data_IF_766406078844
#
_entry.id   IF_766406078844
#
_cell.length_a   1.000
_cell.length_b   1.000
_cell.length_c   1.000
_cell.angle_alpha   90.00
_cell.angle_beta   90.00
_cell.angle_gamma   90.00
#
_symmetry.space_group_name_H-M   'P 1'
#
loop_
_entity.id
_entity.type
_entity.pdbx_description
1 polymer ?
#
# COMPACT_ATOMS: atom_id res chain seq x y z
N UNK A 1 -71.16 -52.08 25.81
CA UNK A 1 -70.76 -52.25 24.60
C UNK A 1 -70.77 -50.46 24.16
N UNK A 2 -69.25 -50.15 24.93
CA UNK A 2 -69.23 -48.60 24.29
C UNK A 2 -68.05 -48.94 23.05
N UNK A 3 -68.24 -48.00 22.02
CA UNK A 3 -67.85 -47.51 20.99
C UNK A 3 -66.53 -46.93 21.00
N UNK A 4 -65.68 -47.88 20.40
CA UNK A 4 -64.24 -47.12 20.16
C UNK A 4 -64.04 -45.65 18.94
N UNK A 5 -63.94 -44.78 19.09
CA UNK A 5 -63.50 -43.96 18.59
C UNK A 5 -61.74 -44.19 17.83
N UNK A 6 -61.94 -44.42 16.81
CA UNK A 6 -60.90 -44.40 16.29
C UNK A 6 -60.06 -42.93 15.59
N UNK A 7 -58.84 -42.29 16.36
CA UNK A 7 -58.72 -40.50 15.62
C UNK A 7 -57.28 -41.12 14.90
N UNK A 8 -57.61 -40.55 13.96
CA UNK A 8 -56.40 -40.38 13.02
C UNK A 8 -55.08 -39.52 13.26
N UNK A 9 -53.92 -40.11 13.39
CA UNK A 9 -53.02 -39.32 13.39
C UNK A 9 -51.85 -38.79 12.25
N UNK A 10 -52.23 -37.35 12.40
CA UNK A 10 -52.03 -36.93 11.32
C UNK A 10 -50.07 -36.40 12.02
N UNK A 11 -48.97 -37.41 10.73
CA UNK A 11 -47.85 -37.04 10.97
C UNK A 11 -47.38 -35.90 10.08
N UNK A 12 -46.86 -34.74 11.13
CA UNK A 12 -46.09 -33.94 10.05
C UNK A 12 -44.83 -34.29 9.58
N UNK A 13 -44.52 -34.26 8.55
CA UNK A 13 -43.44 -33.99 8.05
C UNK A 13 -42.41 -32.60 8.12
N UNK A 14 -41.73 -32.78 8.78
CA UNK A 14 -41.13 -31.62 9.00
C UNK A 14 -40.09 -31.38 7.98
N UNK A 15 -39.99 -30.59 6.71
CA UNK A 15 -38.68 -30.45 5.52
C UNK A 15 -37.47 -29.54 6.22
N UNK A 16 -36.83 -30.16 6.96
CA UNK A 16 -35.56 -29.85 7.20
C UNK A 16 -34.49 -28.79 6.02
N UNK A 17 -34.79 -27.93 5.73
CA UNK A 17 -34.06 -26.81 4.52
C UNK A 17 -32.77 -26.54 5.61
N UNK A 18 -32.13 -28.06 4.59
CA UNK A 18 -30.67 -27.63 4.45
C UNK A 18 -30.21 -26.55 3.57
N UNK A 19 -29.94 -25.14 4.20
CA UNK A 19 -29.44 -24.42 3.75
C UNK A 19 -27.94 -24.46 3.50
N UNK A 20 -27.75 -24.88 1.88
CA UNK A 20 -26.21 -24.86 1.96
C UNK A 20 -25.38 -23.93 2.03
N UNK A 21 -24.96 -24.34 2.47
CA UNK A 21 -23.33 -23.26 2.61
C UNK A 21 -22.50 -23.51 0.92
N UNK A 22 -22.78 -22.58 0.51
CA UNK A 22 -22.54 -22.58 -1.13
C UNK A 22 -20.42 -21.75 -0.14
N UNK A 23 -19.63 -22.57 -1.74
CA UNK A 23 -18.60 -22.57 -0.88
C UNK A 23 -18.28 -21.31 -1.04
N UNK A 24 -17.28 -20.98 -0.06
CA UNK A 24 -16.82 -18.94 0.23
C UNK A 24 -16.26 -19.04 -1.06
N UNK A 25 -16.16 -17.95 -2.14
CA UNK A 25 -15.43 -17.43 -2.84
C UNK A 25 -13.75 -17.51 -2.39
N UNK A 26 -12.86 -18.28 -2.75
CA UNK A 26 -11.53 -18.12 -2.49
C UNK A 26 -10.78 -16.85 -2.76
N UNK A 27 -10.99 -15.63 -1.51
CA UNK A 27 -10.64 -14.67 -1.68
C UNK A 27 -9.61 -14.32 -2.67
N UNK A 28 -8.81 -13.91 -3.96
CA UNK A 28 -8.04 -13.58 -4.91
C UNK A 28 -6.77 -12.98 -4.17
N UNK A 29 -5.71 -13.57 -4.08
CA UNK A 29 -4.60 -13.09 -3.01
C UNK A 29 -4.10 -11.77 -3.98
N UNK A 30 -3.85 -10.55 -3.37
CA UNK A 30 -3.90 -9.19 -3.58
C UNK A 30 -2.44 -8.21 -2.71
N UNK A 31 -2.50 -7.65 -3.18
CA UNK A 31 -0.43 -7.54 -3.22
C UNK A 31 -0.31 -9.17 -3.14
N UNK A 32 0.81 -9.32 -4.11
CA UNK A 32 1.25 -10.73 -3.71
C UNK A 32 1.49 -11.83 -2.82
N UNK A 33 0.60 -12.54 -2.26
CA UNK A 33 0.40 -12.96 -0.87
C UNK A 33 -0.25 -12.08 0.31
N UNK A 34 -0.94 -10.71 -0.07
CA UNK A 34 -1.25 -10.11 0.71
C UNK A 34 -2.93 -10.52 1.15
N UNK A 35 -3.24 -9.55 1.97
CA UNK A 35 -5.21 -9.26 1.93
C UNK A 35 -6.21 -8.38 1.84
N UNK A 36 -7.06 -8.26 1.86
CA UNK A 36 -7.83 -6.83 1.64
C UNK A 36 -7.31 -5.85 3.21
N UNK A 37 -7.20 -4.72 2.74
CA UNK A 37 -6.71 -4.01 4.65
C UNK A 37 -8.66 -3.80 4.84
N UNK A 38 -8.55 -3.98 6.08
CA UNK A 38 -9.59 -3.37 7.18
C UNK A 38 -10.09 -1.78 6.58
N UNK A 39 -11.48 -1.81 6.56
CA UNK A 39 -11.46 -0.97 6.16
C UNK A 39 -11.11 0.56 7.47
N UNK A 40 -10.66 1.83 7.50
CA UNK A 40 -10.28 2.69 8.24
C UNK A 40 -8.76 2.53 9.10
N UNK A 41 -8.44 1.20 9.04
CA UNK A 41 -6.88 1.07 9.20
C UNK A 41 -5.31 1.97 8.74
N UNK A 42 -5.79 2.39 7.24
CA UNK A 42 -4.73 3.23 7.13
C UNK A 42 -5.23 4.39 6.08
N UNK A 43 -6.10 5.07 7.12
CA UNK A 43 -6.79 6.43 6.53
C UNK A 43 -5.96 7.52 5.78
N UNK A 44 -4.84 7.30 5.63
CA UNK A 44 -3.98 8.07 5.14
C UNK A 44 -2.87 7.91 4.00
N UNK A 45 -3.55 6.66 3.09
CA UNK A 45 -3.09 6.40 1.88
C UNK A 45 -3.95 6.79 0.97
N UNK A 46 -3.27 7.53 0.12
CA UNK A 46 -3.12 8.06 -1.31
C UNK A 46 -3.39 6.99 -2.72
N UNK A 47 -4.00 7.08 -3.46
CA UNK A 47 -3.37 6.80 -4.80
C UNK A 47 -3.49 7.65 -5.93
N UNK A 48 -2.53 8.04 -6.08
CA UNK A 48 -2.02 8.72 -7.80
C UNK A 48 -2.67 8.39 -8.55
N UNK A 49 -3.30 9.25 -9.15
CA UNK A 49 -4.15 8.89 -10.59
C UNK A 49 -3.60 9.74 -11.73
N UNK A 50 -3.68 8.84 -12.77
CA UNK A 50 -3.65 9.96 -14.43
C UNK A 50 -4.82 10.54 -14.55
N UNK A 51 -4.38 12.26 -14.76
CA UNK A 51 -6.12 12.71 -15.01
C UNK A 51 -6.26 12.35 -16.93
N UNK A 52 -7.69 12.12 -16.69
CA UNK A 52 -8.22 12.44 -18.23
C UNK A 52 -7.59 10.87 -19.69
N UNK A 53 -7.48 9.94 -18.25
CA UNK A 53 -7.43 8.26 -19.14
C UNK A 53 -8.68 7.83 -19.31
N UNK A 54 -9.76 8.35 -19.00
CA UNK A 54 -11.22 7.96 -18.99
C UNK A 54 -11.41 6.84 -18.79
N UNK A 55 -10.77 6.17 -17.60
CA UNK A 55 -11.06 4.61 -17.16
C UNK A 55 -11.37 5.15 -15.87
N UNK A 56 -11.82 4.32 -14.90
CA UNK A 56 -12.38 4.18 -13.66
C UNK A 56 -11.23 4.73 -12.71
N UNK A 57 -11.32 4.53 -11.62
CA UNK A 57 -10.57 5.47 -10.32
C UNK A 57 -9.39 4.03 -10.35
N UNK A 58 -9.61 2.94 -10.83
CA UNK A 58 -8.68 1.66 -10.48
C UNK A 58 -8.27 1.45 -11.89
N UNK A 59 -8.46 2.06 -13.17
CA UNK A 59 -7.56 1.88 -14.56
C UNK A 59 -6.76 3.65 -14.38
N UNK A 60 -7.00 4.08 -13.60
CA UNK A 60 -6.48 5.76 -13.56
C UNK A 60 -5.56 5.07 -12.43
N UNK A 61 -5.63 4.05 -11.98
CA UNK A 61 -4.05 4.48 -10.93
C UNK A 61 -3.04 4.12 -11.46
N UNK A 62 -1.82 4.61 -10.55
CA UNK A 62 -0.49 5.31 -11.54
C UNK A 62 -0.09 4.49 -10.10
N UNK A 63 0.15 5.09 -9.13
CA UNK A 63 0.89 4.85 -8.09
C UNK A 63 0.47 4.53 -6.96
N UNK A 64 1.27 4.62 -5.45
CA UNK A 64 1.02 5.04 -4.32
C UNK A 64 1.12 5.85 -3.55
N UNK A 65 0.94 6.61 -2.72
CA UNK A 65 1.33 7.42 -1.79
C UNK A 65 0.78 7.64 -0.76
N UNK A 66 1.18 8.61 0.43
CA UNK A 66 0.56 8.83 2.18
C UNK A 66 0.73 10.32 2.55
N UNK A 67 -0.52 10.04 2.61
CA UNK A 67 -0.59 11.64 2.96
C UNK A 67 0.38 12.27 4.88
N UNK A 68 1.24 13.08 4.45
CA UNK A 68 2.55 13.00 5.25
C UNK A 68 2.06 14.19 6.45
N UNK A 69 1.64 15.03 5.58
CA UNK A 69 1.18 16.74 6.42
C UNK A 69 -0.58 16.88 5.69
N UNK A 70 -1.49 18.07 6.23
CA UNK A 70 -2.53 17.91 5.35
C UNK A 70 -2.60 18.80 4.53
N UNK A 71 -1.13 19.20 3.31
CA UNK A 71 -1.34 19.18 1.87
C UNK A 71 -0.37 18.96 1.59
N UNK A 72 0.23 17.76 2.26
CA UNK A 72 1.38 16.83 1.74
C UNK A 72 1.29 15.63 1.64
N UNK A 73 1.71 15.27 0.59
CA UNK A 73 1.57 13.77 0.19
C UNK A 73 3.07 13.16 -0.24
N UNK A 74 3.39 12.15 0.70
CA UNK A 74 4.93 11.67 0.02
C UNK A 74 4.57 10.19 -0.72
N UNK A 75 5.52 10.29 -1.71
CA UNK A 75 5.42 9.16 -2.87
C UNK A 75 6.75 9.15 -3.33
N UNK A 76 6.87 8.29 -4.52
CA UNK A 76 8.45 8.03 -5.33
C UNK A 76 8.32 8.75 -6.29
N UNK A 77 10.10 9.34 -6.72
CA UNK A 77 10.41 10.15 -7.75
C UNK A 77 10.11 9.47 -8.57
N UNK A 78 9.98 8.20 -9.30
CA UNK A 78 10.33 7.34 -10.32
C UNK A 78 8.74 7.87 -10.74
N UNK A 79 7.54 7.93 -9.83
CA UNK A 79 6.14 7.91 -10.28
C UNK A 79 6.36 9.34 -11.49
N UNK A 80 6.88 10.36 -10.82
CA UNK A 80 6.88 11.51 -11.27
C UNK A 80 7.36 12.30 -12.33
N UNK A 81 7.21 11.46 -13.71
CA UNK A 81 7.24 11.98 -14.79
C UNK A 81 5.99 12.46 -15.37
N UNK A 82 4.98 13.30 -15.01
CA UNK A 82 4.19 13.93 -14.87
C UNK A 82 4.17 15.55 -14.39
N UNK A 83 3.04 16.08 -15.01
CA UNK A 83 2.99 17.57 -14.27
C UNK A 83 1.94 17.78 -13.41
N UNK A 84 2.39 18.53 -12.29
CA UNK A 84 1.11 19.24 -11.23
C UNK A 84 -0.12 18.45 -12.08
N UNK A 85 -0.44 19.38 -13.39
CA UNK A 85 -2.31 19.02 -13.75
C UNK A 85 -2.35 17.82 -14.08
N UNK A 86 -1.46 17.14 -14.40
CA UNK A 86 -1.88 15.37 -15.12
C UNK A 86 -2.00 14.63 -13.52
N UNK A 87 -1.30 14.76 -12.09
CA UNK A 87 -1.31 13.95 -11.05
C UNK A 87 -3.06 14.90 -10.21
N UNK A 88 -3.40 13.44 -10.21
CA UNK A 88 -4.80 13.48 -8.97
C UNK A 88 -4.79 13.07 -7.87
N UNK A 89 -4.69 13.34 -6.52
CA UNK A 89 -4.46 12.83 -5.63
C UNK A 89 -5.66 12.50 -4.43
N UNK A 90 -5.90 10.63 -5.07
CA UNK A 90 -7.36 10.59 -4.40
C UNK A 90 -7.19 10.00 -2.79
N UNK A 91 -8.23 10.18 -1.88
CA UNK A 91 -8.14 10.00 -0.68
C UNK A 91 -9.78 9.37 -0.29
N UNK A 92 -9.45 9.15 0.91
CA UNK A 92 -10.77 8.80 1.90
C UNK A 92 -11.37 7.23 1.55
N UNK A 93 -10.64 6.56 0.44
CA UNK A 93 -11.23 5.06 0.16
C UNK A 93 -10.34 4.05 0.23
N UNK A 94 -11.13 3.15 0.61
CA UNK A 94 -10.66 1.65 0.34
C UNK A 94 -10.58 0.86 -1.15
N UNK A 95 -11.93 1.28 -1.79
CA UNK A 95 -12.48 1.08 -3.23
C UNK A 95 -11.84 2.29 -4.24
N UNK A 96 -11.14 1.93 -4.79
CA UNK A 96 -10.69 2.95 -5.88
C UNK A 96 -11.63 3.54 -6.49
N UNK A 97 -12.75 2.86 -6.84
CA UNK A 97 -14.14 3.15 -7.67
C UNK A 97 -15.27 4.03 -6.59
N UNK A 98 -15.16 4.07 -5.34
CA UNK A 98 -15.91 4.57 -4.42
C UNK A 98 -16.19 5.74 -4.77
N UNK A 99 -17.65 6.00 -4.95
CA UNK A 99 -18.06 7.38 -5.76
C UNK A 99 -18.22 8.60 -4.09
N UNK A 100 -17.52 7.97 -3.22
CA UNK A 100 -16.95 9.01 -2.14
C UNK A 100 -15.39 9.29 -1.67
N UNK A 101 -15.11 8.90 -2.81
CA UNK A 101 -13.74 9.25 -2.78
C UNK A 101 -13.44 10.82 -3.08
N UNK A 102 -12.16 11.32 -2.64
CA UNK A 102 -12.46 12.70 -2.77
C UNK A 102 -10.84 13.06 -3.90
N UNK A 103 -11.26 13.59 -4.46
CA UNK A 103 -9.96 13.97 -5.75
C UNK A 103 -9.53 15.39 -5.38
N UNK A 104 -7.94 15.42 -4.89
CA UNK A 104 -7.47 16.75 -4.50
C UNK A 104 -6.57 16.98 -5.93
N UNK A 105 -6.20 18.12 -6.07
CA UNK A 105 -5.51 19.26 -7.08
C UNK A 105 -4.22 19.14 -6.74
N UNK A 106 -3.04 18.93 -7.60
CA UNK A 106 -1.41 19.09 -6.96
C UNK A 106 -1.49 20.41 -7.69
N UNK A 107 -0.66 21.37 -7.01
CA UNK A 107 0.04 22.53 -7.78
C UNK A 107 1.37 22.58 -7.52
N UNK A 108 2.03 21.31 -6.99
CA UNK A 108 3.33 21.46 -6.87
C UNK A 108 3.69 20.04 -6.90
N UNK A 109 5.08 19.70 -7.71
CA UNK A 109 5.61 18.48 -7.54
C UNK A 109 7.73 18.76 -6.74
N UNK A 110 7.79 18.18 -5.65
CA UNK A 110 9.33 17.87 -5.56
C UNK A 110 9.87 16.81 -5.50
N UNK A 111 11.12 16.87 -6.47
CA UNK A 111 11.20 15.72 -6.69
C UNK A 111 12.79 15.55 -5.68
N UNK A 112 13.04 14.67 -4.90
CA UNK A 112 14.61 14.66 -4.21
C UNK A 112 15.53 15.09 -5.44
N UNK A 113 16.57 16.06 -5.02
CA UNK A 113 17.38 16.34 -6.13
C UNK A 113 18.32 15.61 -6.73
N UNK A 114 18.99 14.42 -5.69
CA UNK A 114 19.70 13.30 -5.93
C UNK A 114 18.90 12.34 -7.13
N UNK A 115 18.22 12.09 -7.02
CA UNK A 115 17.23 11.38 -8.54
C UNK A 115 17.18 12.13 -9.45
N UNK A 116 17.81 10.92 -10.42
CA UNK A 116 17.82 9.48 -10.31
C UNK A 116 19.35 8.67 -9.94
N UNK A 117 20.26 9.88 -10.24
CA UNK A 117 21.64 10.03 -10.24
C UNK A 117 22.30 8.89 -8.84
N UNK A 118 21.48 8.87 -7.71
CA UNK A 118 21.44 8.51 -6.25
C UNK A 118 20.30 7.54 -6.01
N UNK A 119 20.23 6.26 -5.37
CA UNK A 119 18.58 5.92 -4.93
C UNK A 119 18.37 6.72 -3.59
N UNK A 120 17.67 7.78 -4.12
CA UNK A 120 16.80 8.52 -3.02
C UNK A 120 15.73 8.88 -3.73
N UNK A 121 14.83 7.87 -4.13
CA UNK A 121 12.97 8.47 -4.51
C UNK A 121 12.29 8.22 -4.13
N UNK A 122 12.79 9.40 -3.91
CA UNK A 122 11.54 10.37 -2.93
C UNK A 122 10.91 11.52 -3.81
N UNK A 123 9.25 11.72 -3.66
CA UNK A 123 8.75 13.04 -4.12
C UNK A 123 7.73 13.42 -3.16
N UNK A 124 7.74 14.98 -3.14
CA UNK A 124 6.70 15.10 -2.55
C UNK A 124 5.43 16.07 -3.16
N UNK A 125 4.29 15.82 -3.48
CA UNK A 125 3.26 16.70 -3.64
C UNK A 125 2.85 18.03 -2.77
N UNK A 126 2.51 19.00 -3.35
CA UNK A 126 1.86 19.81 -2.88
C UNK A 126 0.33 19.67 -3.19
N UNK A 127 -1.02 19.83 -2.13
CA UNK A 127 -2.01 20.09 -2.71
C UNK A 127 -2.56 21.50 -2.40
N UNK A 128 -3.52 21.47 -3.47
CA UNK A 128 -4.16 22.83 -3.69
C UNK A 128 -5.02 23.55 -2.38
N UNK A 129 -5.59 22.68 -1.03
CA UNK A 129 -5.92 22.29 -0.23
C UNK A 129 -5.75 21.27 0.52
N UNK A 130 -5.90 21.75 2.27
CA UNK A 130 -5.56 20.80 3.22
C UNK A 130 -7.08 19.13 2.99
N UNK A 131 -6.09 18.29 2.95
CA UNK A 131 -7.16 17.19 3.25
C UNK A 131 -7.47 17.43 4.82
N UNK A 132 -9.07 17.17 4.71
CA UNK A 132 -9.74 17.19 6.13
C UNK A 132 -10.55 15.54 6.59
N UNK A 133 -10.25 16.00 7.78
CA UNK A 133 -10.79 14.14 8.39
C UNK A 133 -10.05 13.37 8.17
N UNK A 134 -8.74 13.36 7.33
CA UNK A 134 -7.67 12.38 7.60
C UNK A 134 -6.56 12.64 8.47
N UNK A 135 -6.27 11.85 9.09
CA UNK A 135 -5.05 11.72 10.10
C UNK A 135 -3.80 11.85 9.14
N UNK A 136 -2.78 12.53 8.59
CA UNK A 136 -1.58 12.28 8.68
C UNK A 136 -0.29 11.17 9.38
N UNK A 137 -0.21 10.53 8.03
CA UNK A 137 1.10 9.23 8.91
C UNK A 137 2.14 10.02 9.42
N UNK A 138 2.96 9.68 10.87
CA UNK A 138 4.19 10.26 10.89
C UNK A 138 5.08 9.62 9.98
N UNK A 139 6.21 10.24 9.55
CA UNK A 139 7.44 9.66 9.03
C UNK A 139 8.54 9.92 9.77
N UNK A 140 9.70 8.46 9.90
CA UNK A 140 10.86 8.67 9.86
C UNK A 140 11.69 9.37 9.73
N UNK A 141 12.56 9.85 10.93
CA UNK A 141 13.35 10.50 10.49
C UNK A 141 14.86 10.84 10.96
N UNK A 142 15.71 10.71 10.71
CA UNK A 142 17.33 10.99 11.36
C UNK A 142 17.48 10.94 12.83
N UNK A 143 17.88 9.70 13.12
CA UNK A 143 17.95 9.21 14.21
C UNK A 143 16.96 8.00 15.15
N UNK A 144 15.67 8.15 13.89
CA UNK A 144 15.03 7.03 14.17
C UNK A 144 15.62 5.65 14.37
N UNK A 145 15.17 4.39 15.55
CA UNK A 145 16.41 4.04 15.99
C UNK A 145 16.53 2.81 14.47
N UNK A 146 17.58 2.13 14.04
CA UNK A 146 17.83 1.15 13.13
C UNK A 146 16.65 -0.07 13.36
N UNK A 147 16.17 -0.39 12.14
CA UNK A 147 15.25 -1.99 12.02
C UNK A 147 16.43 -2.83 12.41
N UNK A 148 16.26 -3.67 14.01
CA UNK A 148 17.40 -4.56 13.98
C UNK A 148 17.72 -5.46 13.42
N UNK A 149 19.11 -6.13 13.36
CA UNK A 149 19.25 -6.77 11.71
C UNK A 149 18.67 -8.59 12.40
N UNK A 150 18.30 -8.86 13.15
CA UNK A 150 17.58 -9.82 13.72
C UNK A 150 16.31 -9.77 14.27
N UNK A 151 15.80 -8.69 14.16
CA UNK A 151 14.22 -8.27 14.63
C UNK A 151 13.14 -9.06 13.52
N UNK A 152 12.45 -10.23 14.07
CA UNK A 152 10.58 -10.05 13.27
C UNK A 152 10.30 -9.20 13.93
N UNK A 153 10.55 -7.81 13.74
CA UNK A 153 9.52 -6.01 13.48
C UNK A 153 8.77 -6.93 12.06
N UNK A 154 7.38 -6.47 12.34
CA UNK A 154 6.62 -7.02 11.41
C UNK A 154 6.51 -5.13 11.05
N UNK A 155 7.23 -5.79 9.40
CA UNK A 155 6.90 -4.42 8.46
C UNK A 155 5.64 -4.80 7.64
N UNK A 156 4.72 -3.28 6.98
CA UNK A 156 3.36 -3.61 6.52
C UNK A 156 3.49 -2.94 5.55
N UNK A 157 3.17 -3.10 3.99
CA UNK A 157 2.86 -2.01 3.44
C UNK A 157 1.42 -2.46 2.57
N UNK A 158 1.00 -1.33 2.60
CA UNK A 158 -0.51 -1.20 1.60
C UNK A 158 -0.42 -0.36 0.46
N UNK A 159 -0.95 -1.03 -0.38
CA UNK A 159 -1.65 -0.40 -1.86
C UNK A 159 -2.80 -0.98 -2.74
N UNK A 160 -2.55 -0.44 -3.98
CA UNK A 160 -3.46 -1.10 -4.82
C UNK A 160 -3.00 -1.79 -6.27
N UNK A 161 -1.32 -2.18 -5.81
CA UNK A 161 -0.76 -3.01 -6.83
C UNK A 161 -1.05 -4.38 -7.33
N UNK A 162 -0.44 -4.44 -8.54
CA UNK A 162 -1.16 -5.85 -8.92
C UNK A 162 -0.27 -7.24 -7.93
N UNK A 163 -1.91 -8.05 -7.82
CA UNK A 163 -1.59 -8.88 -7.32
C UNK A 163 -0.83 -10.34 -7.96
N UNK A 164 -0.70 -10.31 -9.20
CA UNK A 164 -0.12 -11.37 -9.99
C UNK A 164 0.79 -10.60 -10.99
N UNK A 165 1.50 -11.17 -11.88
CA UNK A 165 2.47 -10.98 -12.38
C UNK A 165 2.00 -10.92 -13.47
N UNK A 166 2.26 -9.54 -14.21
CA UNK A 166 1.58 -9.26 -15.67
C UNK A 166 2.94 -9.86 -16.99
N UNK A 167 3.25 -10.99 -16.62
CA UNK A 167 4.15 -11.97 -17.08
C UNK A 167 3.71 -13.20 -17.54
N UNK A 168 2.75 -13.32 -16.91
CA UNK A 168 2.20 -14.83 -16.55
C UNK A 168 0.99 -14.73 -18.01
N UNK A 169 1.26 -14.06 -18.96
CA UNK A 169 0.50 -14.07 -20.11
C UNK A 169 -1.26 -13.67 -20.37
N UNK A 170 -1.68 -13.51 -18.98
CA UNK A 170 -2.94 -13.11 -18.99
C UNK A 170 -2.75 -11.88 -18.21
N UNK A 171 -3.95 -10.91 -19.18
CA UNK A 171 -4.33 -9.73 -18.64
C UNK A 171 -4.44 -9.43 -16.89
N UNK A 172 -3.63 -9.22 -16.08
CA UNK A 172 -3.96 -8.69 -14.63
C UNK A 172 -4.78 -7.48 -14.09
N UNK A 173 -6.34 -8.21 -13.99
CA UNK A 173 -7.09 -6.97 -13.38
C UNK A 173 -6.43 -6.61 -12.39
N UNK A 174 -6.09 -4.97 -12.41
CA UNK A 174 -5.91 -4.08 -11.43
C UNK A 174 -7.29 -4.29 -9.62
N UNK A 175 -6.65 -4.76 -8.98
CA UNK A 175 -7.31 -4.24 -7.86
C UNK A 175 -8.30 -3.27 -7.46
N UNK A 176 -9.43 -3.41 -7.14
CA UNK A 176 -10.36 -1.74 -6.88
C UNK A 176 -9.99 -1.22 -5.34
N UNK A 177 -9.78 -2.79 -4.43
CA UNK A 177 -9.65 -2.52 -2.95
C UNK A 177 -8.61 -2.04 -2.57
N UNK A 178 -8.12 -1.39 -1.41
CA UNK A 178 -6.73 -1.58 -0.67
C UNK A 178 -6.23 -2.96 -0.34
N UNK A 179 -5.12 -3.52 -0.20
CA UNK A 179 -4.49 -4.70 0.02
C UNK A 179 -3.70 -3.91 1.03
N UNK A 180 -2.78 -5.28 2.11
CA UNK A 180 -1.87 -4.90 2.63
C UNK A 180 -1.47 -6.36 2.73
N UNK A 181 0.16 -5.78 3.67
CA UNK A 181 0.59 -7.45 3.50
C UNK A 181 1.68 -6.77 4.68
N UNK A 182 2.00 -7.99 5.36
CA UNK A 182 3.50 -8.06 6.46
C UNK A 182 4.12 -8.62 5.88
N UNK A 183 5.26 -7.74 5.82
CA UNK A 183 6.84 -8.02 4.86
C UNK A 183 7.94 -8.40 6.08
N UNK A 184 8.66 -9.49 5.55
CA UNK A 184 9.58 -9.82 6.67
C UNK A 184 10.85 -8.76 6.30
N UNK A 185 11.25 -7.94 7.03
CA UNK A 185 12.80 -7.14 6.87
C UNK A 185 13.59 -8.19 6.62
N UNK A 186 14.81 -7.64 5.69
CA UNK A 186 15.49 -8.62 4.61
C UNK A 186 17.02 -7.71 4.99
N UNK A 187 17.72 -8.13 6.06
CA UNK A 187 19.27 -7.15 6.31
C UNK A 187 19.78 -7.21 4.95
N UNK A 188 20.31 -5.89 5.26
CA UNK A 188 21.54 -5.29 3.92
C UNK A 188 22.11 -6.39 3.04
N UNK A 189 22.94 -7.17 3.66
CA UNK A 189 24.01 -8.19 3.08
C UNK A 189 23.21 -9.05 2.09
N UNK A 190 21.91 -9.65 2.86
CA UNK A 190 20.67 -10.59 1.80
C UNK A 190 20.70 -9.69 0.73
N UNK A 191 19.91 -8.34 0.80
CA UNK A 191 19.26 -7.54 -0.48
C UNK A 191 20.39 -7.22 -1.23
N UNK A 192 21.89 -7.10 -0.76
CA UNK A 192 22.80 -5.98 -1.60
C UNK A 192 23.35 -7.44 -2.21
N UNK A 193 22.96 -8.47 -2.31
CA UNK A 193 23.50 -9.59 -2.49
C UNK A 193 22.33 -10.34 -3.88
N UNK A 194 20.75 -10.05 -3.46
CA UNK A 194 20.13 -9.89 -4.49
C UNK A 194 20.17 -9.30 -5.66
N UNK A 195 20.90 -7.89 -5.51
CA UNK A 195 20.93 -6.63 -6.55
C UNK A 195 22.34 -6.35 -7.29
N UNK A 196 23.18 -7.65 -6.78
CA UNK A 196 24.76 -7.75 -7.25
C UNK A 196 25.27 -5.80 -6.96
N UNK A 197 25.24 -6.28 -5.52
CA UNK A 197 25.95 -5.00 -4.73
C UNK A 197 25.44 -3.35 -5.35
N UNK A 198 23.91 -3.57 -5.71
CA UNK A 198 23.78 -2.14 -6.15
C UNK A 198 22.94 -1.45 -4.89
N UNK A 199 22.42 -2.01 -3.88
CA UNK A 199 21.69 -1.86 -2.79
C UNK A 199 22.74 -0.39 -2.26
N UNK A 200 21.91 0.70 -1.56
CA UNK A 200 23.18 1.22 -0.61
C UNK A 200 22.54 1.10 1.09
N UNK A 201 23.11 0.99 1.67
CA UNK A 201 22.69 0.35 3.67
C UNK A 201 22.26 1.53 4.35
N UNK A 202 22.63 2.99 3.63
CA UNK A 202 22.18 4.23 4.40
C UNK A 202 21.00 4.89 3.76
N UNK A 203 20.51 4.55 2.41
CA UNK A 203 19.48 5.15 1.76
C UNK A 203 18.20 3.76 1.21
N UNK A 204 18.89 2.67 1.58
CA UNK A 204 17.73 1.58 1.11
C UNK A 204 17.12 1.13 2.40
N UNK A 205 16.18 0.03 2.30
CA UNK A 205 15.91 -0.86 3.13
C UNK A 205 14.91 -1.57 2.13
N UNK A 206 15.05 -3.16 2.71
CA UNK A 206 14.41 -4.25 2.28
C UNK A 206 13.71 -5.14 2.90
N UNK A 207 12.59 -5.00 2.24
CA UNK A 207 11.36 -6.33 3.10
C UNK A 207 10.65 -7.17 1.96
N UNK A 208 10.62 -8.33 2.27
CA UNK A 208 9.28 -9.44 1.43
C UNK A 208 10.18 -9.82 0.61
N UNK A 209 10.99 -11.22 0.89
CA UNK A 209 11.52 -11.51 -0.02
C UNK A 209 10.56 -13.14 -0.31
N UNK A 210 10.46 -13.25 -2.03
CA UNK A 210 9.29 -14.37 -2.20
C UNK A 210 7.82 -13.57 -1.78
N UNK A 211 6.83 -14.21 -1.27
CA UNK A 211 5.58 -14.23 -0.75
C UNK A 211 5.12 -13.97 0.43
N UNK A 212 4.88 -12.67 0.59
CA UNK A 212 3.95 -11.76 -0.07
C UNK A 212 5.22 -10.94 -0.43
N UNK A 213 4.95 -9.72 -0.75
CA UNK A 213 5.58 -8.89 -1.84
C UNK A 213 4.88 -7.79 -2.45
N UNK A 214 5.36 -6.58 -2.68
CA UNK A 214 4.79 -5.71 -3.57
C UNK A 214 4.76 -5.88 -5.04
N UNK A 215 4.48 -5.01 -5.73
CA UNK A 215 4.04 -5.71 -7.07
C UNK A 215 3.81 -4.03 -8.25
N UNK A 216 3.79 -3.83 -9.65
CA UNK A 216 3.49 -2.68 -10.23
C UNK A 216 2.35 -2.04 -9.66
N UNK A 217 2.28 -0.97 -9.55
CA UNK A 217 1.37 0.08 -8.67
C UNK A 217 1.17 0.54 -7.23
N UNK A 218 2.05 -0.22 -6.29
CA UNK A 218 2.42 -0.35 -4.88
C UNK A 218 3.40 0.80 -5.35
N UNK A 219 4.62 0.93 -6.24
CA UNK A 219 5.42 2.06 -6.51
C UNK A 219 4.85 3.09 -5.65
N UNK A 220 5.68 4.03 -4.67
CA UNK A 220 5.49 5.22 -3.86
C UNK A 220 4.50 4.86 -2.68
N UNK A 221 4.00 3.51 -2.40
CA UNK A 221 3.50 3.30 -1.02
C UNK A 221 4.69 3.02 0.05
N UNK A 222 3.75 3.04 1.25
CA UNK A 222 4.28 3.10 2.10
C UNK A 222 4.79 1.42 2.66
N UNK A 223 6.26 1.73 3.72
CA UNK A 223 6.52 0.65 4.28
C UNK A 223 6.25 1.31 5.51
N UNK A 224 5.61 0.56 6.52
CA UNK A 224 5.33 1.07 7.44
C UNK A 224 5.74 -0.02 9.10
N UNK A 225 5.64 0.58 9.77
CA UNK A 225 6.05 -0.33 11.37
C UNK A 225 4.90 0.28 12.78
N UNK A 226 4.58 -0.61 13.42
CA UNK A 226 4.30 -0.09 14.48
C UNK A 226 4.46 0.75 15.88
N UNK A 227 4.54 1.55 16.24
CA UNK A 227 5.42 2.78 17.20
C UNK A 227 4.86 1.62 18.59
N UNK A 228 5.65 1.98 19.43
CA UNK A 228 4.91 1.83 20.98
C UNK A 228 3.54 2.13 21.38
N UNK A 229 3.09 3.45 20.91
CA UNK A 229 2.23 3.90 21.20
C UNK A 229 0.72 3.56 20.29
N UNK A 230 1.04 2.77 19.52
CA UNK A 230 0.31 1.81 18.23
C UNK A 230 -0.18 3.04 17.14
N UNK A 231 0.99 3.71 17.24
CA UNK A 231 0.52 4.38 15.89
C UNK A 231 1.28 4.12 15.07
N UNK A 232 0.82 4.27 13.39
CA UNK A 232 1.60 4.17 12.24
C UNK A 232 3.13 4.77 11.93
N UNK A 233 4.10 4.14 11.58
CA UNK A 233 5.32 5.02 11.36
C UNK A 233 6.02 4.72 9.70
N UNK A 234 5.87 5.31 8.97
CA UNK A 234 5.92 5.44 7.83
C UNK A 234 7.58 5.10 7.79
N UNK A 235 8.07 4.28 7.73
CA UNK A 235 9.98 4.06 7.45
C UNK A 235 11.17 3.57 6.47
N UNK A 236 9.68 3.77 5.33
CA UNK A 236 9.98 3.52 3.89
C UNK A 236 9.19 3.92 2.57
N UNK A 237 9.62 4.33 1.34
CA UNK A 237 8.62 4.56 0.26
C UNK A 237 9.24 3.56 -1.02
N UNK A 238 8.22 2.57 -1.31
CA UNK A 238 8.21 1.48 -2.28
C UNK A 238 8.95 2.04 -3.54
N UNK A 239 10.08 2.00 -3.60
CA UNK A 239 10.92 2.25 -4.77
C UNK A 239 11.04 0.89 -5.99
N UNK A 240 11.80 0.23 -5.69
CA UNK A 240 12.11 -0.77 -6.95
C UNK A 240 12.01 -2.63 -6.13
N UNK A 241 11.83 -3.46 -7.58
CA UNK A 241 11.46 -4.68 -7.08
C UNK A 241 12.20 -5.76 -8.28
N UNK A 242 11.84 -7.11 -8.15
CA UNK A 242 12.19 -8.24 -9.03
C UNK A 242 11.22 -7.88 -10.23
N UNK A 243 11.57 -8.51 -11.28
CA UNK A 243 10.08 -8.69 -12.42
C UNK A 243 10.77 -9.82 -13.01
N UNK A 244 10.09 -11.06 -12.37
CA UNK A 244 8.20 -11.07 -11.83
C UNK A 244 8.32 -10.38 -10.45
N UNK A 245 7.38 -10.00 -9.99
CA UNK A 245 7.41 -9.66 -8.69
C UNK A 245 7.52 -10.79 -7.25
N UNK A 246 7.00 -11.67 -7.87
CA UNK A 246 7.03 -12.99 -6.86
C UNK A 246 8.37 -13.77 -6.85
N UNK A 247 9.39 -12.93 -7.38
CA UNK A 247 10.68 -14.00 -7.43
C UNK A 247 10.80 -14.05 -5.89
N UNK A 248 11.98 -14.02 -5.66
CA UNK A 248 12.61 -14.70 -4.22
C UNK A 248 13.56 -13.26 -3.86
N UNK A 249 13.65 -12.20 -4.76
CA UNK A 249 14.42 -11.04 -4.72
C UNK A 249 13.37 -9.93 -3.28
N UNK A 250 13.96 -9.26 -2.66
CA UNK A 250 13.31 -8.28 -1.98
C UNK A 250 12.81 -7.19 -2.69
N UNK A 251 12.41 -6.53 -2.42
CA UNK A 251 11.50 -5.01 -2.46
C UNK A 251 12.13 -4.30 -2.13
N UNK A 252 13.04 -3.13 -2.54
CA UNK A 252 13.63 -2.34 -2.01
C UNK A 252 12.98 -1.01 -2.16
N UNK A 253 12.98 -0.57 -0.98
CA UNK A 253 12.37 0.94 -0.38
C UNK A 253 13.55 1.95 0.25
N UNK A 254 12.72 3.19 -0.63
CA UNK A 254 14.31 4.36 -0.01
C UNK A 254 13.85 4.60 1.35
N UNK A 255 14.80 4.54 2.34
CA UNK A 255 15.03 4.65 3.64
C UNK A 255 14.39 6.03 4.04
N UNK A 256 13.41 6.44 4.80
CA UNK A 256 13.23 7.66 5.20
C UNK A 256 13.55 8.54 6.14
N UNK A 257 14.84 7.70 6.95
CA UNK A 257 15.79 7.74 8.09
C UNK A 257 16.83 8.60 7.63
N UNK A 258 17.18 7.98 6.19
CA UNK A 258 18.27 8.42 5.67
C UNK A 258 18.81 10.31 5.85
N UNK A 259 19.62 10.72 5.95
CA UNK A 259 20.18 12.08 6.22
C UNK A 259 19.84 12.89 4.96
N UNK A 260 20.18 12.38 3.94
CA UNK A 260 19.53 13.42 2.72
C UNK A 260 18.06 13.58 2.01
N UNK A 261 17.56 12.27 2.96
CA UNK A 261 16.01 12.22 2.54
C UNK A 261 15.48 12.97 3.64
N UNK A 262 15.41 12.97 5.14
CA UNK A 262 15.28 13.77 5.73
C UNK A 262 15.62 14.86 6.03
N UNK A 263 16.86 15.51 5.56
CA UNK A 263 16.75 17.17 4.80
C UNK A 263 16.47 17.71 4.06
N UNK A 264 15.55 17.00 2.74
CA UNK A 264 14.76 16.86 1.78
C UNK A 264 13.33 17.13 2.18
N UNK A 265 12.85 16.37 2.83
CA UNK A 265 11.44 16.41 3.64
C UNK A 265 11.32 17.56 4.77
N UNK A 266 12.41 17.89 5.55
CA UNK A 266 12.09 19.12 6.43
C UNK A 266 12.60 20.22 5.51
N UNK A 267 12.83 20.48 4.34
CA UNK A 267 12.67 21.83 3.66
C UNK A 267 11.45 21.81 3.07
N UNK A 268 10.47 21.34 3.30
CA UNK A 268 8.89 21.24 2.66
C UNK A 268 8.11 20.65 3.92
N UNK A 269 7.88 20.21 4.87
CA UNK A 269 7.22 19.47 5.12
C UNK A 269 7.23 20.79 6.68
N UNK A 270 5.81 20.58 7.57
CA UNK A 270 6.24 21.72 8.52
C UNK A 270 6.76 21.25 9.47
N UNK A 271 7.48 21.64 10.23
CA UNK A 271 8.22 21.15 11.46
C UNK A 271 6.81 20.99 12.47
N UNK A 272 6.66 19.61 13.08
CA UNK A 272 5.68 19.20 13.45
C UNK A 272 6.14 19.90 15.47
N UNK A 273 4.80 20.13 15.87
CA UNK A 273 4.88 20.82 17.21
C UNK A 273 5.38 19.81 18.17
#
# INVERSE_FOLDING_TARGET
MPLLRNSPMVLLFGALVLAGSGPAAAALPRIIGGTDAPAGTYPFMVSLQVRDLGGSGRENHWCGGTLVAPTWVLTAAHCMGLTPAQVVVRTGVVELDDPAAVDHEVVAIHVHPEFPAVPSDVALLELARPVQGIPPVGVAAEGEPDLPADANVPLLSAGWGLYKDRYEGEPVPRPSRLQHAVLGYVPFGRCNEAYDGTVDAQRDLCAGAGTPTTCSGDSGGPLLRRRQDGRWLQVGVTSRGPLPCSSIEPTVFTRLAAPSVTAFLRQWLPRGD
#
